data_IF_651015177385
#
_entry.id   IF_651015177385
#
_cell.length_a   1.000
_cell.length_b   1.000
_cell.length_c   1.000
_cell.angle_alpha   90.00
_cell.angle_beta   90.00
_cell.angle_gamma   90.00
#
_symmetry.space_group_name_H-M   'P 1'
#
loop_
_entity.id
_entity.type
_entity.pdbx_description
1 polymer ?
#
# COMPACT_ATOMS: atom_id res chain seq x y z
N UNK A 1 -15.71 -7.30 -10.54
CA UNK A 1 -14.48 -7.37 -10.68
C UNK A 1 -13.65 -6.37 -9.71
N UNK A 2 -13.26 -6.35 -8.76
CA UNK A 2 -12.49 -5.73 -8.09
C UNK A 2 -10.88 -5.27 -8.71
N UNK A 3 -11.17 -4.02 -8.36
CA UNK A 3 -9.74 -3.35 -8.81
C UNK A 3 -8.78 -3.10 -7.78
N UNK A 4 -8.32 -4.18 -7.68
CA UNK A 4 -6.80 -4.22 -6.78
C UNK A 4 -6.05 -3.40 -7.00
N UNK A 5 -6.15 -1.99 -5.86
CA UNK A 5 -5.02 -1.12 -6.03
C UNK A 5 -3.75 -0.83 -5.17
N UNK A 6 -2.75 -1.27 -5.63
CA UNK A 6 -1.51 -1.75 -5.58
C UNK A 6 -1.38 -0.61 -5.32
N UNK A 7 -0.53 0.30 -3.99
CA UNK A 7 0.15 1.20 -4.41
C UNK A 7 0.94 1.50 -2.96
N UNK A 8 2.53 1.59 -3.76
CA UNK A 8 3.04 2.04 -2.37
C UNK A 8 2.88 3.07 -1.41
N UNK A 9 2.57 3.37 -0.57
CA UNK A 9 2.44 4.46 0.34
C UNK A 9 4.02 5.07 0.79
N UNK A 10 3.98 6.66 0.74
CA UNK A 10 5.23 7.13 1.19
C UNK A 10 5.04 7.14 2.79
N UNK A 11 5.74 6.82 3.91
CA UNK A 11 6.04 7.32 5.14
C UNK A 11 6.52 9.15 5.11
N UNK A 12 5.56 9.98 5.81
CA UNK A 12 6.25 11.17 6.01
C UNK A 12 6.16 11.69 7.49
N UNK A 13 6.73 12.74 7.98
CA UNK A 13 7.14 13.10 9.27
C UNK A 13 5.79 14.29 9.11
N UNK A 14 4.78 14.30 10.12
CA UNK A 14 4.00 15.60 10.11
C UNK A 14 4.30 16.12 11.93
N UNK A 15 4.96 16.98 12.29
CA UNK A 15 5.83 17.44 13.18
C UNK A 15 5.97 15.96 14.26
N UNK A 16 5.46 15.60 15.36
CA UNK A 16 5.79 14.64 16.10
C UNK A 16 5.35 13.33 15.63
N UNK A 17 4.55 13.23 14.80
CA UNK A 17 3.86 12.22 14.24
C UNK A 17 4.17 11.34 12.68
N UNK A 18 3.99 10.27 12.37
CA UNK A 18 4.31 9.43 11.47
C UNK A 18 2.84 9.32 10.25
N UNK A 19 3.07 10.38 9.48
CA UNK A 19 1.57 10.19 8.39
C UNK A 19 2.02 9.34 7.47
N UNK A 20 1.10 8.26 6.97
CA UNK A 20 1.08 7.84 5.70
C UNK A 20 0.20 8.77 3.94
N UNK A 21 1.46 8.78 3.17
CA UNK A 21 0.38 9.57 2.13
C UNK A 21 -0.49 9.11 1.32
N UNK A 22 -1.75 8.73 1.13
CA UNK A 22 -2.71 8.69 -0.11
C UNK A 22 -2.14 9.23 -1.21
N UNK A 23 -1.86 8.30 -2.32
CA UNK A 23 -2.01 9.54 -3.99
C UNK A 23 -3.06 10.15 -4.33
N UNK A 24 -3.35 11.44 -4.84
CA UNK A 24 -4.71 12.02 -5.23
C UNK A 24 -5.14 11.08 -6.12
N UNK A 25 -4.95 10.21 -6.78
CA UNK A 25 -5.66 9.31 -7.97
C UNK A 25 -6.19 8.08 -7.08
N UNK A 26 -5.14 7.68 -6.16
CA UNK A 26 -6.31 6.57 -5.21
C UNK A 26 -7.36 7.08 -4.35
N UNK A 27 -7.03 8.57 -4.04
CA UNK A 27 -8.55 9.27 -3.64
C UNK A 27 -9.89 9.75 -4.24
N UNK A 28 -8.85 9.86 -5.91
CA UNK A 28 -10.26 9.91 -6.67
C UNK A 28 -10.95 8.62 -7.09
N UNK A 29 -10.26 7.66 -7.34
CA UNK A 29 -11.10 6.42 -7.37
C UNK A 29 -11.45 5.79 -6.25
N UNK A 30 -11.33 6.09 -4.87
CA UNK A 30 -11.77 5.57 -3.87
C UNK A 30 -12.99 6.36 -3.31
N UNK A 31 -12.80 7.71 -3.49
CA UNK A 31 -13.80 8.98 -3.07
C UNK A 31 -13.60 9.48 -2.15
N UNK A 32 -12.25 9.02 -1.27
CA UNK A 32 -11.85 9.25 -0.11
C UNK A 32 -11.60 11.37 -0.34
N UNK A 33 -12.04 11.74 1.05
CA UNK A 33 -11.88 13.10 1.11
C UNK A 33 -11.08 13.20 2.60
N UNK A 34 -10.99 14.98 2.61
CA UNK A 34 -10.40 15.15 4.14
C UNK A 34 -11.13 15.11 4.97
N UNK A 35 -11.21 14.26 5.87
CA UNK A 35 -12.19 14.26 7.31
C UNK A 35 -12.83 12.71 7.18
N UNK A 36 -12.55 11.85 6.07
CA UNK A 36 -13.47 10.44 6.31
C UNK A 36 -12.56 9.79 7.46
N UNK A 37 -13.43 8.50 7.94
CA UNK A 37 -12.89 7.89 8.88
C UNK A 37 -12.08 6.36 7.75
N UNK A 38 -10.95 6.26 8.06
CA UNK A 38 -10.48 4.90 6.65
C UNK A 38 -9.88 3.78 7.91
N UNK A 39 -10.66 2.81 7.83
CA UNK A 39 -10.45 1.84 8.25
C UNK A 39 -9.29 0.84 8.27
N UNK A 40 -7.80 0.78 8.92
CA UNK A 40 -6.88 -0.36 8.87
C UNK A 40 -6.50 -1.25 8.56
N UNK A 41 -6.31 -2.25 7.52
CA UNK A 41 -6.22 -3.56 8.24
C UNK A 41 -4.61 -4.09 7.95
N UNK A 42 -3.66 -4.85 8.95
CA UNK A 42 -2.55 -5.14 8.65
C UNK A 42 -2.82 -6.37 8.33
N UNK A 43 -2.12 -6.98 7.65
CA UNK A 43 -1.73 -8.21 6.78
C UNK A 43 -0.27 -8.58 7.11
N UNK A 44 0.06 -9.87 7.07
CA UNK A 44 1.62 -10.16 7.13
C UNK A 44 1.14 -10.91 6.33
N UNK A 45 2.57 -10.46 5.23
CA UNK A 45 2.50 -11.06 3.86
C UNK A 45 3.83 -12.17 3.97
N UNK A 46 4.00 -13.50 3.65
CA UNK A 46 5.31 -14.36 3.55
C UNK A 46 5.49 -14.06 2.05
N UNK A 47 6.87 -13.41 2.07
CA UNK A 47 7.60 -13.94 0.74
C UNK A 47 8.11 -15.05 0.60
N UNK A 48 7.67 -16.00 0.17
CA UNK A 48 8.47 -17.05 -0.41
C UNK A 48 9.54 -16.67 -1.29
N UNK A 49 10.58 -16.80 -0.75
CA UNK A 49 11.93 -16.85 -1.87
C UNK A 49 11.54 -17.60 -3.34
N UNK A 50 11.59 -17.75 -4.26
CA UNK A 50 11.42 -17.92 -5.53
C UNK A 50 12.89 -18.54 -5.66
N UNK A 51 13.64 -19.25 -5.02
CA UNK A 51 14.85 -20.02 -5.26
C UNK A 51 14.88 -20.32 -6.69
N UNK A 52 15.85 -19.53 -7.57
CA UNK A 52 16.06 -20.24 -8.72
C UNK A 52 16.36 -21.20 -9.42
N UNK A 53 15.69 -21.46 -10.09
CA UNK A 53 16.05 -23.14 -10.98
C UNK A 53 15.91 -22.98 -12.53
N UNK A 54 16.97 -21.84 -12.78
CA UNK A 54 17.20 -22.09 -14.02
C UNK A 54 19.21 -22.12 -14.02
N UNK A 55 19.51 -23.45 -14.81
CA UNK A 55 21.20 -23.54 -14.92
C UNK A 55 21.19 -24.82 -13.46
N UNK A 56 21.21 -26.34 -14.39
CA UNK A 56 21.89 -26.31 -15.70
C UNK A 56 21.41 -27.62 -16.05
N UNK A 57 21.04 -28.15 -16.83
CA UNK A 57 21.29 -28.90 -17.97
C UNK A 57 22.05 -28.83 -19.28
#
# INVERSE_FOLDING_TARGET
MVNKIQTIAKLINIGNSVGITISKDVRKVLNIRPGDYIQISIEKIEYKEQGEKESEM
#
